data_IF_585449626780
#
_entry.id   IF_585449626780
#
_cell.length_a   1.000
_cell.length_b   1.000
_cell.length_c   1.000
_cell.angle_alpha   90.00
_cell.angle_beta   90.00
_cell.angle_gamma   90.00
#
_symmetry.space_group_name_H-M   'P 1'
#
loop_
_entity.id
_entity.type
_entity.pdbx_description
1 polymer ?
#
# COMPACT_ATOMS: atom_id res chain seq x y z
N UNK A 1 8.95 -31.20 -9.56
CA UNK A 1 10.27 -31.11 -9.18
C UNK A 1 10.79 -29.62 -9.25
N UNK A 2 11.11 -29.35 -10.00
CA UNK A 2 11.86 -27.47 -10.77
C UNK A 2 10.92 -26.68 -9.47
N UNK A 3 9.97 -26.79 -9.67
CA UNK A 3 9.15 -25.58 -8.84
C UNK A 3 8.79 -25.30 -7.58
N UNK A 4 9.18 -27.03 -7.20
CA UNK A 4 9.73 -26.64 -5.54
C UNK A 4 10.86 -26.27 -5.64
N UNK A 5 12.04 -26.45 -6.24
CA UNK A 5 13.42 -26.13 -5.93
C UNK A 5 13.34 -24.43 -6.16
N UNK A 6 12.45 -24.18 -7.34
CA UNK A 6 12.48 -22.42 -7.61
C UNK A 6 11.52 -21.83 -6.37
N UNK A 7 10.83 -22.62 -5.54
CA UNK A 7 10.05 -21.42 -4.66
C UNK A 7 11.15 -21.66 -3.28
N UNK A 8 12.13 -22.45 -3.21
CA UNK A 8 12.79 -22.82 -2.18
C UNK A 8 13.95 -22.04 -2.23
N UNK A 9 14.72 -21.92 -3.33
CA UNK A 9 15.31 -20.66 -4.20
C UNK A 9 15.23 -19.40 -3.73
N UNK A 10 13.80 -18.71 -4.52
CA UNK A 10 13.50 -17.98 -4.41
C UNK A 10 12.93 -17.32 -2.66
N UNK A 11 12.69 -18.07 -1.63
CA UNK A 11 12.61 -17.47 -0.39
C UNK A 11 14.55 -17.28 0.21
N UNK A 12 15.02 -18.44 -0.41
CA UNK A 12 16.42 -17.80 0.20
C UNK A 12 17.07 -16.38 -0.46
N UNK A 13 16.63 -16.52 -1.39
CA UNK A 13 17.38 -15.11 -2.00
C UNK A 13 16.38 -13.93 -1.64
N UNK A 14 15.37 -13.70 -1.47
CA UNK A 14 14.66 -13.12 -0.53
C UNK A 14 14.83 -12.65 0.77
N UNK A 15 15.49 -13.67 1.98
CA UNK A 15 15.98 -13.40 2.99
C UNK A 15 17.33 -12.64 3.09
N UNK A 16 18.38 -12.76 2.05
CA UNK A 16 19.24 -12.48 1.95
C UNK A 16 19.63 -11.30 1.09
N UNK A 17 18.75 -10.91 0.03
CA UNK A 17 19.29 -10.09 -1.15
C UNK A 17 18.06 -8.72 -1.05
N UNK A 18 18.88 -7.99 -1.18
CA UNK A 18 18.43 -6.16 -0.99
C UNK A 18 17.07 -6.17 -2.21
N UNK A 19 16.13 -6.03 -1.17
CA UNK A 19 15.16 -5.49 -1.97
C UNK A 19 14.64 -4.54 -2.80
N UNK A 20 15.40 -4.68 -4.11
CA UNK A 20 15.10 -3.91 -5.26
C UNK A 20 14.89 -4.51 -6.51
N UNK A 21 14.81 -3.69 -7.55
CA UNK A 21 14.40 -4.39 -9.27
C UNK A 21 15.34 -4.79 -9.62
N UNK A 22 16.61 -5.55 -9.13
CA UNK A 22 17.16 -6.59 -9.32
C UNK A 22 16.80 -7.90 -8.71
N UNK A 23 16.25 -8.27 -7.54
CA UNK A 23 15.55 -8.87 -6.80
C UNK A 23 14.79 -9.21 -7.71
N UNK A 24 13.82 -8.47 -8.01
CA UNK A 24 12.35 -8.58 -9.00
C UNK A 24 12.83 -9.05 -10.36
N UNK A 25 13.96 -9.25 -10.97
CA UNK A 25 14.47 -9.54 -12.34
C UNK A 25 14.80 -10.96 -12.28
N UNK A 26 15.18 -11.54 -10.97
CA UNK A 26 15.58 -12.95 -10.57
C UNK A 26 14.16 -13.48 -10.71
N UNK A 27 13.13 -12.85 -9.91
CA UNK A 27 12.09 -13.37 -9.63
C UNK A 27 10.99 -13.29 -10.73
N UNK A 28 11.26 -12.80 -11.83
CA UNK A 28 10.47 -12.74 -12.86
C UNK A 28 10.91 -13.76 -13.88
N UNK A 29 12.34 -14.18 -13.87
CA UNK A 29 12.83 -15.51 -14.67
C UNK A 29 12.43 -16.61 -14.18
N UNK A 30 12.35 -16.49 -12.42
CA UNK A 30 11.91 -18.19 -12.32
C UNK A 30 10.69 -18.59 -11.98
N UNK A 31 9.56 -17.70 -11.69
CA UNK A 31 8.28 -17.33 -11.55
C UNK A 31 7.77 -18.18 -12.70
N UNK A 32 8.54 -16.82 -14.44
CA UNK A 32 8.21 -17.29 -15.48
C UNK A 32 8.47 -18.39 -16.23
N UNK A 33 9.42 -18.97 -15.49
CA UNK A 33 10.19 -20.83 -16.16
C UNK A 33 9.03 -21.88 -14.81
N UNK A 34 8.20 -21.22 -14.26
CA UNK A 34 7.33 -22.48 -13.29
C UNK A 34 5.76 -22.76 -14.28
N UNK A 35 5.42 -23.93 -14.19
CA UNK A 35 4.22 -24.38 -14.78
C UNK A 35 3.29 -23.44 -14.39
N UNK A 36 1.80 -23.17 -15.36
CA UNK A 36 0.85 -22.19 -14.96
C UNK A 36 0.60 -22.19 -13.88
N UNK A 37 0.01 -23.72 -13.04
CA UNK A 37 -0.91 -23.90 -11.81
C UNK A 37 -0.35 -23.62 -10.57
N UNK A 38 1.63 -23.47 -10.88
CA UNK A 38 2.30 -23.31 -9.62
C UNK A 38 2.81 -21.94 -9.63
N UNK A 39 2.78 -21.00 -10.78
CA UNK A 39 2.82 -20.07 -11.22
C UNK A 39 1.81 -18.42 -10.20
N UNK A 40 0.99 -18.92 -9.95
CA UNK A 40 0.25 -18.18 -9.42
C UNK A 40 0.70 -18.36 -7.61
N UNK A 41 0.39 -19.44 -7.22
CA UNK A 41 1.13 -19.41 -5.76
C UNK A 41 2.94 -19.53 -5.48
N UNK A 42 3.81 -19.16 -6.35
CA UNK A 42 4.90 -18.88 -6.26
C UNK A 42 4.94 -17.14 -6.55
N UNK A 43 4.08 -16.61 -7.43
CA UNK A 43 3.85 -14.94 -7.24
C UNK A 43 3.72 -14.68 -5.64
N UNK A 44 2.49 -15.23 -5.45
CA UNK A 44 1.69 -14.48 -3.92
C UNK A 44 2.69 -14.55 -3.11
N UNK A 45 3.65 -15.80 -2.96
CA UNK A 45 4.24 -16.10 -1.98
C UNK A 45 5.77 -15.12 -2.01
N UNK A 46 6.15 -14.88 -3.30
CA UNK A 46 7.31 -14.06 -3.36
C UNK A 46 6.40 -12.66 -2.99
N UNK A 47 5.58 -12.08 -3.57
CA UNK A 47 5.20 -10.44 -3.05
C UNK A 47 4.66 -10.77 -1.21
N UNK A 48 3.98 -12.32 -0.84
CA UNK A 48 4.15 -11.88 0.99
C UNK A 48 5.69 -11.53 1.10
N UNK A 49 6.44 -13.08 0.87
CA UNK A 49 7.22 -12.77 1.45
C UNK A 49 8.87 -11.61 1.26
N UNK A 50 8.59 -10.72 0.32
CA UNK A 50 9.43 -9.40 0.04
C UNK A 50 9.27 -8.89 1.17
N UNK A 51 7.71 -8.62 1.76
CA UNK A 51 7.06 -7.50 2.44
C UNK A 51 7.09 -7.61 4.23
N UNK A 52 7.05 -9.43 4.42
CA UNK A 52 7.61 -10.17 5.74
C UNK A 52 8.58 -10.06 6.37
N UNK A 53 9.92 -10.59 5.02
CA UNK A 53 10.68 -10.83 6.01
C UNK A 53 12.01 -10.20 5.83
N UNK A 54 12.52 -9.83 7.00
CA UNK A 54 14.15 -8.88 6.90
C UNK A 54 15.05 -9.68 6.45
N UNK A 55 15.45 -8.63 5.33
CA UNK A 55 16.45 -9.33 4.62
C UNK A 55 17.60 -9.11 5.33
N UNK A 56 18.87 -10.21 5.62
CA UNK A 56 20.32 -9.24 5.87
C UNK A 56 20.92 -8.70 5.00
N UNK A 57 20.52 -8.49 3.85
CA UNK A 57 21.43 -7.95 2.58
C UNK A 57 23.03 -8.06 2.04
N UNK A 58 23.24 -9.91 2.73
CA UNK A 58 24.31 -10.37 2.70
C UNK A 58 24.72 -11.11 0.93
N UNK A 59 23.61 -11.15 0.26
CA UNK A 59 23.74 -11.85 -0.87
C UNK A 59 23.45 -10.53 -2.09
N UNK A 60 24.87 -10.47 -3.17
CA UNK A 60 24.54 -9.48 -3.65
C UNK A 60 24.05 -9.81 -5.51
N UNK A 61 22.97 -9.71 -5.44
CA UNK A 61 22.00 -10.03 -6.73
C UNK A 61 22.94 -9.29 -7.92
N UNK A 62 23.61 -9.58 -9.15
CA UNK A 62 24.20 -9.11 -10.78
C UNK A 62 23.06 -8.32 -11.34
N UNK A 63 23.28 -6.68 -11.21
CA UNK A 63 22.81 -5.26 -11.70
C UNK A 63 22.64 -6.09 -13.25
N UNK A 64 21.05 -6.60 -13.42
CA UNK A 64 20.47 -6.48 -14.22
C UNK A 64 19.49 -5.06 -15.38
N UNK A 65 19.13 -4.28 -14.20
CA UNK A 65 18.61 -3.27 -14.67
C UNK A 65 19.05 -2.04 -13.52
N UNK A 66 19.47 -1.00 -14.55
CA UNK A 66 20.70 0.15 -13.54
C UNK A 66 18.81 1.11 -13.50
N UNK A 67 19.68 2.03 -12.54
CA UNK A 67 18.45 2.79 -11.93
C UNK A 67 17.92 3.69 -12.74
N UNK A 68 18.87 4.26 -13.93
CA UNK A 68 18.37 5.14 -15.54
C UNK A 68 17.54 4.10 -16.02
N UNK A 69 17.47 2.68 -16.41
CA UNK A 69 16.68 2.18 -16.94
C UNK A 69 15.19 1.70 -16.10
N UNK A 70 15.84 1.45 -14.83
CA UNK A 70 14.52 1.19 -14.13
C UNK A 70 13.48 2.66 -14.61
N UNK A 71 13.73 4.18 -14.13
CA UNK A 71 13.26 4.68 -14.15
C UNK A 71 12.55 5.01 -15.21
N UNK A 72 13.16 4.63 -16.43
CA UNK A 72 12.80 4.67 -17.92
C UNK A 72 11.62 3.74 -18.24
N UNK A 73 11.87 2.70 -17.66
CA UNK A 73 10.41 1.22 -17.74
C UNK A 73 9.66 1.49 -16.81
N UNK A 74 9.74 2.51 -15.38
CA UNK A 74 8.93 2.74 -14.56
C UNK A 74 7.79 3.98 -15.47
N UNK A 75 8.41 4.60 -16.01
CA UNK A 75 7.86 6.10 -16.83
C UNK A 75 7.08 5.33 -17.95
N UNK A 76 7.39 4.12 -18.48
CA UNK A 76 6.53 3.55 -19.65
C UNK A 76 5.37 2.50 -19.47
N UNK A 77 5.98 1.88 -18.02
CA UNK A 77 4.98 0.84 -17.96
C UNK A 77 4.50 0.90 -16.77
N UNK A 78 4.97 1.77 -15.51
CA UNK A 78 4.01 1.78 -14.32
C UNK A 78 2.73 2.30 -14.31
N UNK A 79 2.54 3.08 -14.87
CA UNK A 79 1.24 3.89 -14.96
C UNK A 79 0.03 1.96 -15.84
N UNK A 80 0.78 1.77 -16.64
CA UNK A 80 -0.12 0.43 -16.82
C UNK A 80 -0.70 -0.89 -16.32
N UNK A 81 0.27 -0.73 -15.20
CA UNK A 81 0.46 -1.54 -14.11
C UNK A 81 -0.59 -1.48 -12.89
N UNK A 82 -0.34 -0.04 -12.49
CA UNK A 82 -1.03 0.32 -11.44
C UNK A 82 -2.60 0.59 -12.14
N UNK A 83 -2.70 1.22 -13.87
CA UNK A 83 -4.31 0.59 -13.86
C UNK A 83 -5.09 -0.49 -13.80
N UNK A 84 -4.15 -1.74 -13.62
CA UNK A 84 -4.31 -2.98 -13.68
C UNK A 84 -4.83 -3.13 -12.27
N UNK A 85 -3.79 -2.82 -11.96
CA UNK A 85 -3.63 -2.87 -10.16
C UNK A 85 -5.05 -2.33 -9.62
N UNK A 86 -5.53 -1.27 -9.96
CA UNK A 86 -6.31 -0.22 -9.17
C UNK A 86 -7.64 -1.31 -9.49
N UNK A 87 -7.84 -1.74 -11.06
CA UNK A 87 -9.30 -2.23 -11.59
C UNK A 87 -9.50 -3.41 -10.16
N UNK A 88 -8.05 -4.50 -10.46
CA UNK A 88 -8.16 -6.03 -9.40
C UNK A 88 -8.54 -5.14 -8.31
N UNK A 89 -8.05 -4.25 -7.13
CA UNK A 89 -8.63 -4.23 -6.28
C UNK A 89 -9.70 -3.62 -6.43
N UNK A 90 -10.27 -2.93 -7.10
CA UNK A 90 -11.58 -2.31 -7.22
C UNK A 90 -12.77 -3.74 -7.29
N UNK A 91 -12.46 -4.21 -7.71
CA UNK A 91 -13.49 -5.71 -7.66
C UNK A 91 -13.02 -6.71 -6.70
N UNK A 92 -11.96 -6.19 -5.39
CA UNK A 92 -12.53 -6.48 -3.97
C UNK A 92 -12.26 -7.93 -4.45
N UNK A 93 -11.87 -9.13 -4.92
CA UNK A 93 -12.13 -10.71 -5.69
C UNK A 93 -10.99 -11.12 -4.35
N UNK A 94 -11.62 -12.72 -4.28
CA UNK A 94 -10.80 -13.37 -3.22
C UNK A 94 -9.09 -13.20 -3.45
N UNK A 95 -8.44 -13.38 -2.28
CA UNK A 95 -7.00 -13.64 -2.31
C UNK A 95 -6.53 -14.54 -3.53
N UNK A 96 -6.77 -15.31 -3.68
CA UNK A 96 -6.43 -16.28 -4.56
C UNK A 96 -6.59 -15.61 -5.74
N UNK A 97 -7.81 -15.46 -6.23
CA UNK A 97 -8.47 -15.31 -7.30
C UNK A 97 -7.86 -13.85 -8.12
N UNK A 98 -7.45 -12.59 -6.95
CA UNK A 98 -6.74 -11.52 -7.08
C UNK A 98 -5.26 -12.03 -7.74
N UNK A 99 -4.35 -12.82 -7.08
CA UNK A 99 -3.03 -13.28 -7.25
C UNK A 99 -2.96 -14.23 -8.85
N UNK A 100 -4.01 -14.66 -8.77
CA UNK A 100 -4.42 -15.80 -10.27
C UNK A 100 -4.66 -14.61 -11.16
N UNK A 101 -5.16 -13.01 -11.11
CA UNK A 101 -5.62 -12.89 -11.86
C UNK A 101 -4.60 -12.04 -12.05
N UNK A 102 -3.47 -11.26 -11.49
CA UNK A 102 -2.01 -10.51 -11.54
C UNK A 102 -1.22 -11.08 -12.19
N UNK A 103 -0.98 -12.60 -11.59
CA UNK A 103 -0.29 -13.16 -12.05
C UNK A 103 -0.08 -13.70 -13.72
N UNK A 104 -1.73 -13.87 -13.78
CA UNK A 104 -1.99 -14.16 -15.90
C UNK A 104 -1.61 -12.61 -16.09
N UNK A 105 -2.08 -11.65 -15.41
CA UNK A 105 -1.29 -10.08 -16.41
C UNK A 105 -0.10 -10.06 -16.48
N UNK A 106 0.76 -10.44 -15.57
CA UNK A 106 2.02 -10.35 -15.65
C UNK A 106 2.54 -11.04 -16.56
N UNK A 107 2.60 -12.41 -15.74
CA UNK A 107 3.41 -13.31 -17.40
C UNK A 107 2.78 -13.66 -18.45
N UNK A 108 1.47 -13.41 -19.20
CA UNK A 108 1.03 -13.68 -20.15
C UNK A 108 -0.04 -12.49 -20.91
N UNK A 109 0.42 -11.41 -20.34
CA UNK A 109 -0.06 -9.92 -21.36
C UNK A 109 1.13 -9.90 -22.36
N UNK A 110 1.09 -9.43 -23.71
CA UNK A 110 1.51 -9.14 -24.40
C UNK A 110 2.81 -7.87 -24.39
N UNK A 111 1.85 -7.06 -23.58
CA UNK A 111 2.90 -6.27 -23.52
C UNK A 111 3.98 -6.37 -22.48
N UNK A 112 4.09 -7.20 -21.28
CA UNK A 112 5.02 -7.35 -20.29
C UNK A 112 5.94 -8.94 -20.94
N UNK A 113 6.09 -9.34 -21.73
CA UNK A 113 6.63 -10.33 -22.14
C UNK A 113 8.22 -10.26 -22.75
N UNK A 114 8.82 -8.21 -23.07
CA UNK A 114 9.76 -8.36 -22.93
C UNK A 114 11.24 -8.83 -21.52
N UNK A 115 10.66 -9.38 -20.89
CA UNK A 115 11.53 -9.64 -19.68
C UNK A 115 11.98 -8.38 -18.75
N UNK A 116 12.23 -7.54 -19.26
CA UNK A 116 12.44 -6.28 -18.33
C UNK A 116 10.82 -5.55 -18.10
N UNK A 117 9.76 -5.78 -19.12
CA UNK A 117 8.63 -5.03 -18.98
C UNK A 117 7.89 -6.06 -17.37
N UNK A 118 8.10 -6.71 -17.12
CA UNK A 118 7.25 -8.19 -16.40
C UNK A 118 8.21 -8.26 -15.29
N UNK A 119 9.54 -7.86 -15.42
CA UNK A 119 10.45 -7.47 -14.32
C UNK A 119 10.08 -6.14 -13.09
N UNK A 120 9.63 -5.27 -14.34
CA UNK A 120 9.48 -3.92 -13.79
C UNK A 120 7.65 -3.90 -13.38
N UNK A 121 7.30 -4.67 -13.71
CA UNK A 121 5.56 -5.09 -13.45
C UNK A 121 5.49 -5.88 -12.24
N UNK A 122 6.56 -6.38 -11.61
CA UNK A 122 6.36 -7.54 -10.48
C UNK A 122 7.42 -6.29 -9.39
N UNK A 123 8.04 -5.03 -9.89
CA UNK A 123 8.78 -4.34 -9.15
C UNK A 123 7.74 -3.26 -8.44
N UNK A 124 6.84 -2.74 -9.21
CA UNK A 124 5.71 -1.70 -9.18
C UNK A 124 4.84 -2.96 -8.09
N UNK A 125 4.56 -3.97 -8.09
CA UNK A 125 3.75 -4.48 -6.91
C UNK A 125 4.24 -4.59 -5.48
N UNK A 126 5.68 -4.75 -6.26
CA UNK A 126 6.40 -5.05 -4.87
C UNK A 126 6.89 -3.73 -3.92
N UNK A 127 6.61 -2.42 -4.53
CA UNK A 127 6.61 -1.29 -4.11
C UNK A 127 5.36 -0.39 -3.56
N UNK A 128 4.45 -0.79 -4.51
CA UNK A 128 2.76 -0.91 -3.50
C UNK A 128 2.34 -1.22 -2.43
N UNK A 129 2.26 -0.11 -1.33
CA UNK A 129 1.55 -0.62 -0.32
C UNK A 129 0.45 -1.54 -0.13
N UNK A 130 -0.46 -1.51 -0.97
CA UNK A 130 -1.50 -2.08 -1.21
C UNK A 130 -1.56 -3.75 -1.16
N UNK A 131 -0.39 -4.14 -1.18
CA UNK A 131 0.43 -5.24 -1.33
C UNK A 131 1.31 -5.62 -0.26
N UNK A 132 1.41 -6.82 0.34
CA UNK A 132 0.21 -7.93 -0.22
C UNK A 132 -1.23 -7.60 -0.01
N UNK A 133 -1.71 -8.15 -1.00
CA UNK A 133 -3.26 -7.92 -0.81
C UNK A 133 -4.03 -9.15 -0.11
N UNK A 134 -5.36 -7.98 0.54
CA UNK A 134 -5.95 -8.98 1.57
C UNK A 134 -7.03 -8.37 1.43
N UNK A 135 -8.33 -9.23 0.97
CA UNK A 135 -9.75 -8.76 0.86
C UNK A 135 -10.52 -8.11 1.92
N UNK A 136 -11.29 -7.00 1.41
CA UNK A 136 -11.52 -6.28 2.51
C UNK A 136 -12.83 -6.62 2.44
N UNK A 137 -13.49 -7.65 3.87
CA UNK A 137 -14.68 -7.30 4.30
C UNK A 137 -15.62 -5.92 3.92
N UNK A 138 -16.65 -5.90 3.33
CA UNK A 138 -17.05 -4.85 3.22
C UNK A 138 -18.86 -4.94 3.58
N UNK A 139 -19.07 -6.15 4.10
CA UNK A 139 -20.76 -6.22 4.77
C UNK A 139 -20.57 -5.68 6.16
N UNK A 140 -19.91 -5.25 7.05
CA UNK A 140 -19.53 -4.27 7.78
C UNK A 140 -19.95 -2.81 7.72
N UNK A 141 -19.59 -2.87 6.25
CA UNK A 141 -19.89 -0.79 6.23
C UNK A 141 -20.76 -0.41 6.46
N UNK A 142 -20.44 0.71 6.94
CA UNK A 142 -21.66 1.75 6.80
C UNK A 142 -21.67 2.74 6.12
N UNK A 143 -22.96 2.76 5.47
CA UNK A 143 -22.75 4.17 4.20
C UNK A 143 -23.76 5.40 4.61
N UNK A 144 -23.20 6.51 5.11
CA UNK A 144 -24.67 7.07 5.27
C UNK A 144 -24.36 8.40 4.36
N UNK A 145 -25.71 8.93 3.94
CA UNK A 145 -25.47 10.44 3.41
C UNK A 145 -25.07 11.58 4.07
N UNK A 146 -25.06 12.84 3.99
CA UNK A 146 -24.75 13.71 4.69
C UNK A 146 -25.66 14.48 5.96
N UNK A 147 -26.83 14.42 5.23
CA UNK A 147 -27.67 14.38 5.78
C UNK A 147 -27.80 13.50 7.40
N UNK A 148 -27.99 12.22 7.12
CA UNK A 148 -28.12 11.21 7.99
C UNK A 148 -26.70 11.62 8.77
N UNK A 149 -25.42 11.84 8.79
CA UNK A 149 -24.37 11.85 8.90
C UNK A 149 -24.48 13.42 10.23
N UNK A 150 -25.11 14.32 9.58
CA UNK A 150 -25.77 15.45 10.71
C UNK A 150 -26.46 15.09 11.54
N UNK A 151 -27.39 14.47 11.57
CA UNK A 151 -28.44 14.15 12.15
C UNK A 151 -27.99 13.29 13.67
N UNK A 152 -26.77 12.24 12.97
CA UNK A 152 -25.93 11.35 14.05
C UNK A 152 -24.95 11.92 14.55
N UNK A 153 -24.39 13.29 14.30
CA UNK A 153 -23.62 14.09 14.81
C UNK A 153 -24.21 15.20 15.50
N UNK A 154 -25.82 15.65 14.94
CA UNK A 154 -26.78 16.27 16.45
C UNK A 154 -26.68 15.52 17.69
N UNK A 155 -27.37 14.13 17.72
CA UNK A 155 -27.33 13.39 18.34
C UNK A 155 -26.16 12.98 19.25
N UNK A 156 -25.19 12.86 19.01
CA UNK A 156 -24.24 12.55 20.02
C UNK A 156 -24.27 14.09 20.40
N UNK A 157 -24.36 15.16 19.83
CA UNK A 157 -23.82 16.46 20.62
C UNK A 157 -22.66 17.13 20.93
N UNK A 158 -23.11 18.07 20.92
CA UNK A 158 -21.32 19.28 20.36
C UNK A 158 -20.30 19.18 21.57
N UNK A 159 -20.92 18.99 22.71
CA UNK A 159 -19.86 19.04 24.07
C UNK A 159 -18.97 17.58 23.60
N UNK A 160 -19.53 16.37 23.13
CA UNK A 160 -18.92 15.16 22.90
C UNK A 160 -18.02 15.42 22.07
N UNK A 161 -18.19 16.01 21.14
CA UNK A 161 -17.41 16.42 19.91
C UNK A 161 -16.16 17.06 19.89
N UNK A 162 -16.54 18.28 20.96
CA UNK A 162 -15.40 19.61 21.42
C UNK A 162 -14.52 18.38 22.26
N UNK A 163 -14.78 17.37 22.73
CA UNK A 163 -14.36 16.53 23.73
C UNK A 163 -13.33 15.46 22.85
N UNK A 164 -13.45 14.91 22.20
CA UNK A 164 -12.72 14.79 21.06
C UNK A 164 -11.79 15.33 20.31
N UNK A 165 -11.87 16.80 19.80
CA UNK A 165 -11.53 17.75 18.96
C UNK A 165 -10.18 17.78 20.20
N UNK A 166 -10.32 17.85 21.35
CA UNK A 166 -9.60 18.19 22.57
C UNK A 166 -8.70 17.04 22.92
N UNK A 167 -9.43 16.07 23.15
CA UNK A 167 -8.24 14.70 22.77
C UNK A 167 -7.21 14.83 21.78
N UNK A 168 -7.35 14.62 20.37
CA UNK A 168 -6.76 14.69 19.37
C UNK A 168 -5.80 15.83 19.22
N UNK A 169 -6.06 16.74 20.34
CA UNK A 169 -4.79 17.87 20.43
C UNK A 169 -3.69 17.61 21.73
N UNK A 170 -4.43 16.79 22.65
CA UNK A 170 -3.71 16.22 23.91
C UNK A 170 -2.34 15.91 23.70
N UNK A 171 -1.41 16.47 24.42
CA UNK A 171 0.22 16.34 24.32
C UNK A 171 0.33 15.03 25.36
N UNK A 172 -0.55 13.88 24.68
CA UNK A 172 -0.23 12.25 25.16
C UNK A 172 1.62 11.94 25.25
N UNK A 173 2.10 10.90 26.41
CA UNK A 173 3.58 10.63 26.37
C UNK A 173 3.33 9.39 25.33
N UNK A 174 2.51 8.95 24.99
CA UNK A 174 2.16 7.54 24.06
C UNK A 174 0.83 7.60 23.79
N UNK A 175 1.16 6.93 22.10
CA UNK A 175 0.21 6.98 21.46
C UNK A 175 -1.09 6.39 22.01
N UNK A 176 -0.72 4.87 22.93
CA UNK A 176 -1.81 4.48 23.75
C UNK A 176 -2.28 4.80 24.44
N UNK A 177 -2.37 5.85 25.53
CA UNK A 177 -2.28 6.20 26.13
C UNK A 177 -4.01 7.32 24.87
N UNK A 178 -3.81 8.01 24.28
CA UNK A 178 -4.62 8.59 23.40
C UNK A 178 -5.87 7.64 22.72
N UNK A 179 -5.29 6.57 22.57
CA UNK A 179 -6.15 5.39 21.81
C UNK A 179 -7.18 4.47 23.12
N UNK A 180 -6.65 4.80 24.33
CA UNK A 180 -7.65 4.27 25.22
C UNK A 180 -8.13 5.36 25.39
N UNK A 181 -8.23 6.54 25.62
CA UNK A 181 -8.96 7.54 25.96
C UNK A 181 -10.08 7.63 25.06
N UNK A 182 -9.75 7.70 23.47
CA UNK A 182 -10.89 7.77 22.04
C UNK A 182 -11.25 6.65 22.72
N UNK A 183 -10.92 5.50 22.60
CA UNK A 183 -11.63 4.26 22.20
C UNK A 183 -12.47 3.64 23.78
N UNK A 184 -12.66 4.67 24.89
CA UNK A 184 -13.54 4.94 25.99
C UNK A 184 -14.69 5.21 25.54
N UNK A 185 -14.43 6.55 25.28
CA UNK A 185 -15.80 7.76 24.80
C UNK A 185 -16.13 7.21 23.13
N UNK A 186 -15.85 6.00 22.26
CA UNK A 186 -15.98 5.09 21.14
C UNK A 186 -17.09 4.03 22.21
N UNK A 187 -17.00 3.12 23.12
CA UNK A 187 -17.06 2.29 23.39
C UNK A 187 -18.89 2.63 24.47
N UNK A 188 -18.70 3.88 25.03
CA UNK A 188 -19.78 4.18 25.38
C UNK A 188 -21.03 4.44 24.75
N UNK A 189 -21.01 4.67 23.34
CA UNK A 189 -21.83 5.25 22.44
C UNK A 189 -23.18 3.69 22.17
N UNK A 190 -24.28 3.64 21.86
CA UNK A 190 -25.19 2.84 21.50
C UNK A 190 -25.20 2.54 20.47
N UNK A 191 -24.79 3.05 19.67
CA UNK A 191 -25.03 2.33 18.07
C UNK A 191 -23.72 2.57 17.25
N UNK A 192 -23.35 1.81 16.14
CA UNK A 192 -22.87 1.55 15.65
C UNK A 192 -22.42 3.02 14.76
N UNK A 193 -23.27 3.30 14.47
CA UNK A 193 -23.75 5.08 13.92
C UNK A 193 -23.06 5.98 14.61
N UNK A 194 -23.39 5.71 15.80
CA UNK A 194 -22.66 7.04 16.71
C UNK A 194 -21.05 6.59 16.70
N UNK A 195 -20.62 5.50 17.11
CA UNK A 195 -19.16 5.36 17.00
C UNK A 195 -18.63 5.42 15.69
N UNK A 196 -19.00 5.43 14.56
CA UNK A 196 -18.53 5.63 13.26
C UNK A 196 -18.36 7.11 13.36
N UNK A 197 -19.21 7.69 13.47
CA UNK A 197 -19.35 9.36 13.85
C UNK A 197 -17.82 9.98 14.57
N UNK A 198 -17.88 9.37 16.04
CA UNK A 198 -16.66 9.78 16.22
C UNK A 198 -14.99 9.15 15.64
N UNK A 199 -15.12 8.44 15.21
CA UNK A 199 -14.12 7.80 14.58
C UNK A 199 -13.85 8.98 13.36
N UNK A 200 -14.83 9.34 12.41
CA UNK A 200 -14.42 10.07 11.43
C UNK A 200 -14.31 11.51 12.03
N UNK A 201 -14.15 11.84 13.39
CA UNK A 201 -14.64 13.37 13.97
C UNK A 201 -12.94 12.91 14.44
N UNK A 202 -12.12 11.98 14.80
CA UNK A 202 -10.89 11.63 15.11
C UNK A 202 -10.04 11.71 13.85
N UNK A 203 -10.01 10.99 12.79
CA UNK A 203 -9.85 10.94 11.44
C UNK A 203 -9.65 12.20 10.87
N UNK A 204 -10.90 13.36 10.66
CA UNK A 204 -11.23 14.70 10.37
C UNK A 204 -9.49 15.69 10.91
N UNK A 205 -9.53 15.18 12.26
CA UNK A 205 -7.99 15.79 12.82
C UNK A 205 -6.83 15.69 11.66
N UNK A 206 -6.40 14.30 11.57
CA UNK A 206 -5.20 13.89 11.14
C UNK A 206 -5.37 14.36 9.60
N UNK A 207 -6.01 14.61 9.08
CA UNK A 207 -6.40 14.58 7.86
C UNK A 207 -6.45 16.55 7.57
N UNK A 208 -6.61 17.02 8.40
CA UNK A 208 -6.81 18.34 8.34
C UNK A 208 -4.83 18.84 8.74
N UNK A 209 -4.32 17.64 9.67
CA UNK A 209 -2.60 18.11 10.16
C UNK A 209 -2.26 18.02 8.12
N UNK A 210 -2.03 17.16 7.94
CA UNK A 210 -1.93 16.24 6.47
C UNK A 210 -1.39 17.37 5.28
N UNK A 211 -3.27 18.11 5.08
CA UNK A 211 -3.12 19.10 4.51
C UNK A 211 -2.92 20.28 4.77
N UNK A 212 -2.28 21.01 6.18
CA UNK A 212 -1.84 22.10 6.44
C UNK A 212 -0.04 21.95 6.61
N UNK A 213 0.63 20.65 6.48
CA UNK A 213 2.10 19.88 6.35
C UNK A 213 2.33 20.11 4.85
N UNK A 214 1.30 19.68 4.22
CA UNK A 214 1.89 19.50 2.61
C UNK A 214 1.57 21.04 2.09
N UNK A 215 1.06 22.30 2.50
CA UNK A 215 0.64 23.71 2.41
C UNK A 215 1.61 24.20 2.65
N UNK A 216 2.32 23.59 3.97
CA UNK A 216 3.59 24.05 4.17
C UNK A 216 4.89 23.66 3.39
N UNK A 217 4.82 22.25 3.12
CA UNK A 217 6.06 22.18 1.77
C UNK A 217 5.76 22.42 0.42
N UNK A 218 4.64 23.11 -0.20
CA UNK A 218 4.53 23.35 -1.00
C UNK A 218 5.08 25.26 -0.89
N UNK A 219 4.88 25.53 0.08
CA UNK A 219 5.01 27.15 0.34
C UNK A 219 6.75 27.23 0.71
N UNK A 220 7.30 26.52 1.07
CA UNK A 220 8.76 25.68 1.41
C UNK A 220 9.64 25.49 -0.08
N UNK A 221 8.30 24.67 -0.57
CA UNK A 221 9.43 24.78 -2.48
C UNK A 221 9.28 25.84 -3.58
N UNK A 222 8.24 26.54 -3.01
CA UNK A 222 8.20 27.78 -3.66
C UNK A 222 9.17 29.16 -3.11
N UNK A 223 9.62 28.95 -2.06
CA UNK A 223 10.84 29.70 -1.44
C UNK A 223 12.32 29.26 -2.10
N UNK A 224 12.29 27.92 -1.65
CA UNK A 224 13.42 27.57 -2.42
C UNK A 224 13.82 27.35 -3.84
N UNK A 225 12.63 27.43 -4.57
CA UNK A 225 12.72 27.42 -6.06
C UNK A 225 12.81 29.33 -6.56
N UNK A 226 12.31 30.49 -5.62
CA UNK A 226 12.53 31.76 -5.55
C UNK A 226 14.10 32.21 -5.74
N UNK A 227 14.54 31.27 -4.04
CA UNK A 227 15.51 31.37 -3.85
C UNK A 227 17.21 30.90 -5.11
N UNK A 228 17.18 30.33 -5.72
CA UNK A 228 17.62 29.38 -6.57
C UNK A 228 17.37 30.35 -7.89
N UNK A 229 16.47 31.23 -8.19
CA UNK A 229 16.41 32.04 -9.43
C UNK A 229 16.77 33.08 -8.96
N UNK A 230 17.10 33.57 -7.66
CA UNK A 230 17.55 35.36 -7.43
C UNK A 230 19.62 35.13 -7.64
N UNK A 231 20.01 34.09 -7.31
CA UNK A 231 21.13 33.77 -7.44
C UNK A 231 21.54 33.73 -8.86
N UNK A 232 20.68 33.90 -9.90
CA UNK A 232 21.57 34.11 -11.14
C UNK A 232 21.38 35.29 -11.96
#
# INVERSE_FOLDING_TARGET
MADKTNREKLRVIVSHAQTDVNLCAVAYKMIKACEDEDRTQIFEEFIKSVRRDESDESMKLPVVITKREEANLMSRYGSYVDQKLEQLLAENPEERDFYAKLADFIFNDEMLQDGKAGTIAIFDCVIDRRLPYHRIDTTKAISMDEDQLQEIMNTVGEETLETIDRIMQFDFKQKTEMAGVLLDMIEERGSREEKAVLLIKAFNYYERIIMTLKRHEEELKKMLFRGLMEDD
#
